data_IF_881815588015
#
_entry.id   IF_881815588015
#
_cell.length_a   1.000
_cell.length_b   1.000
_cell.length_c   1.000
_cell.angle_alpha   90.00
_cell.angle_beta   90.00
_cell.angle_gamma   90.00
#
_symmetry.space_group_name_H-M   'P 1'
#
loop_
_entity.id
_entity.type
_entity.pdbx_description
1 polymer ?
#
# COMPACT_ATOMS: atom_id res chain seq x y z
N UNK A 1 -8.37 5.43 -15.94
CA UNK A 1 -8.97 6.62 -15.49
C UNK A 1 -8.12 7.97 -15.82
N UNK A 2 -6.58 7.88 -15.57
CA UNK A 2 -6.29 9.26 -15.37
C UNK A 2 -4.82 8.98 -16.64
N UNK A 3 -5.49 9.25 -18.05
CA UNK A 3 -4.35 8.94 -18.61
C UNK A 3 -3.14 9.60 -18.77
N UNK A 4 -3.66 11.16 -18.72
CA UNK A 4 -2.51 12.16 -18.89
C UNK A 4 -2.06 12.84 -16.83
N UNK A 5 -2.32 11.75 -16.46
CA UNK A 5 -1.88 12.45 -15.24
C UNK A 5 -0.47 12.44 -15.21
N UNK A 6 0.19 11.51 -15.19
CA UNK A 6 1.53 11.13 -15.39
C UNK A 6 1.85 12.66 -16.28
N UNK A 7 1.66 13.11 -17.44
CA UNK A 7 1.74 14.34 -17.97
C UNK A 7 1.83 15.68 -17.09
N UNK A 8 0.79 15.64 -16.19
CA UNK A 8 0.70 16.92 -15.14
C UNK A 8 1.52 16.49 -13.96
N UNK A 9 1.97 15.66 -13.81
CA UNK A 9 2.88 15.52 -13.09
C UNK A 9 4.60 15.84 -12.83
N UNK A 10 4.70 15.89 -14.17
CA UNK A 10 6.06 15.83 -15.43
C UNK A 10 6.78 14.54 -14.88
N UNK A 11 6.15 13.68 -15.26
CA UNK A 11 6.98 12.16 -14.95
C UNK A 11 6.70 11.51 -16.42
N UNK A 12 7.15 10.41 -16.77
CA UNK A 12 7.73 9.76 -18.04
C UNK A 12 6.42 8.64 -17.97
N UNK A 13 5.99 7.81 -18.96
CA UNK A 13 5.12 6.52 -19.17
C UNK A 13 5.93 5.18 -18.43
N UNK A 14 7.46 5.71 -17.81
CA UNK A 14 7.61 4.30 -17.89
C UNK A 14 7.90 4.72 -15.96
N UNK A 15 7.65 5.69 -15.64
CA UNK A 15 7.95 6.01 -14.03
C UNK A 15 9.47 5.72 -13.39
N UNK A 16 10.26 6.40 -14.20
CA UNK A 16 11.64 5.97 -13.62
C UNK A 16 11.97 7.47 -12.92
N UNK A 17 11.30 7.18 -11.67
CA UNK A 17 11.99 8.19 -11.00
C UNK A 17 12.42 7.88 -9.48
N UNK A 18 13.80 8.11 -8.83
CA UNK A 18 14.00 8.04 -7.49
C UNK A 18 12.86 7.93 -6.10
N UNK A 19 12.15 9.08 -6.10
CA UNK A 19 11.52 9.73 -4.75
C UNK A 19 10.41 10.53 -5.20
N UNK A 20 9.44 9.82 -4.93
CA UNK A 20 7.98 10.96 -5.09
C UNK A 20 7.74 10.99 -3.76
N UNK A 21 6.87 12.58 -2.99
CA UNK A 21 6.49 12.30 -1.99
C UNK A 21 5.36 12.89 -2.60
N UNK A 22 4.09 12.80 -2.18
CA UNK A 22 2.81 12.37 -1.91
C UNK A 22 2.31 13.70 -0.86
N UNK A 23 1.59 14.76 -0.29
CA UNK A 23 1.09 15.43 0.61
C UNK A 23 0.13 15.69 0.61
N UNK A 24 -0.85 14.97 1.29
CA UNK A 24 -2.18 16.06 1.22
C UNK A 24 -2.68 16.65 2.64
N UNK A 25 -4.16 17.05 2.77
CA UNK A 25 -4.47 17.75 3.72
C UNK A 25 -6.17 17.61 3.85
N UNK A 26 -6.89 18.42 3.17
CA UNK A 26 -8.53 18.18 3.39
C UNK A 26 -9.37 17.24 2.14
N UNK A 27 -8.15 16.65 1.41
CA UNK A 27 -8.36 16.00 0.22
C UNK A 27 -7.96 14.69 0.17
N UNK A 28 -8.45 13.71 0.21
CA UNK A 28 -7.89 12.59 -0.14
C UNK A 28 -6.78 12.39 -1.09
N UNK A 29 -5.91 12.29 -1.12
CA UNK A 29 -4.48 12.20 -2.06
C UNK A 29 -4.41 10.47 -2.40
N UNK A 30 -4.96 9.84 -1.96
CA UNK A 30 -4.71 8.25 -1.75
C UNK A 30 -4.99 7.99 -3.49
N UNK A 31 -5.90 8.46 -4.66
CA UNK A 31 -5.79 8.48 -5.81
C UNK A 31 -4.78 8.46 -6.90
N UNK A 32 -3.80 9.18 -5.89
CA UNK A 32 -2.22 8.99 -7.05
C UNK A 32 -1.68 8.07 -6.60
N UNK A 33 -1.74 7.24 -5.45
CA UNK A 33 -1.26 5.96 -5.01
C UNK A 33 -1.94 4.64 -5.50
N UNK A 34 -3.08 4.76 -6.14
CA UNK A 34 -4.02 4.12 -6.90
C UNK A 34 -3.31 3.74 -8.34
N UNK A 35 -3.33 5.00 -8.59
CA UNK A 35 -2.42 5.52 -10.23
C UNK A 35 -0.80 4.69 -10.39
N UNK A 36 -0.40 5.22 -8.85
CA UNK A 36 1.06 4.54 -9.20
C UNK A 36 1.16 2.91 -9.19
N UNK A 37 0.47 2.32 -8.38
CA UNK A 37 0.23 0.95 -8.62
C UNK A 37 -0.08 0.26 -9.59
N UNK A 38 -1.44 0.65 -10.15
CA UNK A 38 -1.80 0.17 -11.41
C UNK A 38 -1.31 0.80 -12.49
N UNK A 39 -0.47 2.10 -12.71
CA UNK A 39 0.31 2.30 -13.93
C UNK A 39 1.84 1.06 -13.84
N UNK A 40 2.66 1.09 -12.35
CA UNK A 40 3.78 0.05 -12.77
C UNK A 40 3.29 -1.24 -13.19
N UNK A 41 2.04 -1.67 -12.36
CA UNK A 41 1.92 -3.19 -12.29
C UNK A 41 1.72 -3.12 -14.09
N UNK A 42 1.08 -2.50 -14.57
CA UNK A 42 0.55 -2.60 -16.10
C UNK A 42 1.51 -2.68 -17.32
N UNK A 43 2.11 -1.76 -16.93
CA UNK A 43 3.66 -1.47 -16.94
C UNK A 43 5.01 -3.19 -17.45
N UNK A 44 4.38 -4.11 -16.30
CA UNK A 44 5.15 -5.03 -15.89
C UNK A 44 6.16 -4.93 -14.93
N UNK A 45 5.95 -3.67 -14.34
CA UNK A 45 6.26 -3.30 -13.33
C UNK A 45 6.29 -4.27 -11.74
N UNK A 46 6.82 -4.38 -11.08
CA UNK A 46 6.38 -4.82 -9.53
C UNK A 46 6.22 -3.72 -8.34
N UNK A 47 5.44 -3.70 -7.43
CA UNK A 47 5.33 -3.36 -6.64
C UNK A 47 4.99 -3.94 -5.11
N UNK A 48 5.29 -3.40 -4.42
CA UNK A 48 5.35 -3.32 -2.74
C UNK A 48 5.01 -2.50 -2.03
N UNK A 49 3.60 -2.38 -1.64
CA UNK A 49 2.62 -1.78 -0.82
C UNK A 49 2.66 -1.89 0.72
N UNK A 50 3.80 -0.74 1.46
CA UNK A 50 3.45 -0.92 2.54
C UNK A 50 1.89 -0.20 3.38
N UNK A 51 1.47 -0.92 3.88
CA UNK A 51 -0.18 -0.19 4.12
C UNK A 51 -0.01 0.42 5.62
N UNK A 52 0.14 1.70 6.18
CA UNK A 52 -0.37 1.59 7.55
C UNK A 52 -1.79 2.41 8.06
N UNK A 53 -2.52 2.85 7.49
CA UNK A 53 -3.57 3.48 7.55
C UNK A 53 -5.06 2.09 6.84
N UNK A 54 -4.83 2.19 5.65
CA UNK A 54 -5.44 1.64 4.59
C UNK A 54 -5.72 0.26 4.59
N UNK A 55 -6.11 -0.50 4.59
CA UNK A 55 -6.48 -1.93 4.32
C UNK A 55 -6.36 -2.39 2.81
N UNK A 56 -5.76 -3.89 2.37
CA UNK A 56 -5.55 -4.18 0.88
C UNK A 56 -6.98 -4.26 0.63
N UNK A 57 -7.97 -4.38 0.98
CA UNK A 57 -9.23 -4.52 0.69
C UNK A 57 -9.76 -2.72 -0.27
N UNK A 58 -9.08 -1.64 0.45
CA UNK A 58 -9.19 -0.80 -0.03
C UNK A 58 -9.10 -0.58 -1.52
N UNK A 59 -7.39 -1.04 -1.62
CA UNK A 59 -6.23 -0.79 -2.24
C UNK A 59 -6.82 -1.53 -3.71
N UNK A 60 -7.42 -2.89 -3.42
CA UNK A 60 -7.97 -4.06 -4.40
C UNK A 60 -9.16 -3.02 -5.01
N UNK A 61 -10.33 -2.83 -4.11
CA UNK A 61 -11.63 -2.21 -4.58
C UNK A 61 -10.77 -0.75 -5.45
N UNK A 62 -9.90 -0.47 -5.39
CA UNK A 62 -9.68 0.62 -5.85
C UNK A 62 -9.02 0.62 -7.60
N UNK A 63 -7.86 -0.43 -7.32
CA UNK A 63 -7.30 -0.89 -8.74
C UNK A 63 -8.24 -1.60 -9.49
N UNK A 64 -9.13 -2.10 -9.21
CA UNK A 64 -10.18 -3.13 -9.55
C UNK A 64 -11.01 -2.31 -10.79
N UNK A 65 -11.22 -0.90 -9.75
CA UNK A 65 -12.07 0.13 -10.80
C UNK A 65 -11.08 0.60 -12.06
N UNK A 66 -9.51 0.76 -11.74
CA UNK A 66 -8.35 0.61 -12.94
C UNK A 66 -8.74 0.05 -13.68
N UNK A 67 -8.72 -1.48 -13.89
CA UNK A 67 -8.77 -2.50 -14.53
C UNK A 67 -7.48 -3.18 -14.31
N UNK A 68 -6.94 -3.39 -12.93
CA UNK A 68 -6.07 -3.98 -12.50
C UNK A 68 -6.80 -5.17 -11.15
N UNK A 69 -6.15 -6.29 -11.43
CA UNK A 69 -6.60 -6.74 -10.10
C UNK A 69 -5.77 -7.64 -9.45
N UNK A 70 -5.65 -6.92 -8.42
CA UNK A 70 -4.13 -7.14 -6.98
C UNK A 70 -4.26 -8.21 -6.73
N UNK A 71 -5.32 -9.30 -6.74
CA UNK A 71 -5.27 -10.64 -6.32
C UNK A 71 -4.25 -11.47 -7.87
N UNK A 72 -4.35 -11.20 -8.88
CA UNK A 72 -3.82 -11.94 -10.06
C UNK A 72 -2.03 -11.16 -9.48
N UNK A 73 -1.85 -9.90 -9.48
CA UNK A 73 -0.55 -9.48 -9.39
C UNK A 73 0.38 -10.19 -8.36
N UNK A 74 -0.54 -10.47 -7.28
CA UNK A 74 -0.02 -11.33 -5.85
C UNK A 74 0.30 -12.72 -6.21
N UNK A 75 -0.70 -13.13 -7.03
CA UNK A 75 -0.11 -14.83 -7.37
C UNK A 75 0.65 -14.55 -8.41
N UNK A 76 0.77 -14.09 -8.96
CA UNK A 76 2.36 -13.60 -9.95
C UNK A 76 3.08 -13.45 -9.24
N UNK A 77 3.22 -12.98 -8.11
CA UNK A 77 4.31 -12.35 -7.08
C UNK A 77 5.14 -11.00 -7.33
N UNK A 78 4.36 -10.69 -8.64
CA UNK A 78 4.35 -9.09 -8.64
C UNK A 78 4.09 -8.23 -7.77
N UNK A 79 2.98 -7.94 -7.08
CA UNK A 79 2.08 -7.46 -6.06
C UNK A 79 2.39 -8.33 -4.75
N UNK A 80 2.98 -7.05 -3.70
CA UNK A 80 2.97 -7.23 -2.50
C UNK A 80 2.46 -5.99 -1.33
N UNK A 81 1.52 -6.78 -0.06
CA UNK A 81 1.47 -6.09 0.62
C UNK A 81 1.35 -6.02 2.05
N UNK A 82 2.38 -5.44 2.89
CA UNK A 82 2.45 -5.38 3.77
C UNK A 82 1.20 -4.57 5.07
N UNK A 83 0.82 -5.04 5.55
CA UNK A 83 -0.18 -4.06 6.87
C UNK A 83 0.56 -4.29 8.08
N UNK A 84 1.01 -2.87 7.93
CA UNK A 84 2.19 -2.15 9.08
C UNK A 84 1.85 -2.31 10.56
N UNK A 85 0.44 -1.53 10.56
CA UNK A 85 -0.20 -1.26 11.58
C UNK A 85 -0.57 -2.78 12.48
N UNK A 86 -1.15 -3.46 11.62
CA UNK A 86 -1.00 -4.99 12.41
C UNK A 86 0.03 -5.39 12.67
N UNK A 87 1.16 -5.38 11.95
CA UNK A 87 2.28 -6.23 12.13
C UNK A 87 3.32 -5.51 13.10
N UNK A 88 3.03 -4.49 13.36
CA UNK A 88 3.04 -3.28 15.03
C UNK A 88 2.24 -3.79 15.76
N UNK A 89 1.32 -3.61 15.77
CA UNK A 89 0.10 -3.95 16.82
C UNK A 89 0.53 -5.38 17.92
N UNK A 90 0.51 -6.43 16.78
CA UNK A 90 0.94 -7.49 16.77
C UNK A 90 1.92 -7.86 17.68
N UNK A 91 3.15 -7.50 17.38
CA UNK A 91 4.33 -7.12 17.73
C UNK A 91 4.42 -6.87 19.42
N UNK A 92 3.47 -5.79 19.56
CA UNK A 92 3.25 -5.26 20.72
C UNK A 92 3.03 -5.77 21.87
N UNK A 93 1.88 -6.40 21.08
CA UNK A 93 0.85 -8.00 21.99
C UNK A 93 1.31 -9.04 22.71
N UNK A 94 2.42 -9.23 21.43
CA UNK A 94 3.39 -10.69 22.08
C UNK A 94 4.21 -10.12 22.88
N UNK A 95 4.89 -9.11 22.65
CA UNK A 95 5.59 -8.61 24.29
C UNK A 95 5.00 -8.25 25.45
N UNK A 96 3.55 -8.58 25.53
CA UNK A 96 2.57 -8.03 26.66
C UNK A 96 2.62 -9.38 27.48
N UNK A 97 2.66 -10.61 26.52
CA UNK A 97 2.89 -12.20 27.50
C UNK A 97 3.52 -12.09 28.50
N UNK A 98 4.84 -11.90 28.65
CA UNK A 98 5.56 -11.31 29.52
C UNK A 98 5.65 -10.48 31.16
N UNK A 99 4.54 -10.14 31.19
CA UNK A 99 4.13 -9.63 32.46
C UNK A 99 2.96 -9.80 33.03
N UNK A 100 2.70 -11.01 32.74
CA UNK A 100 1.33 -11.52 33.24
C UNK A 100 2.03 -12.84 34.24
N UNK A 101 3.48 -12.94 34.49
CA UNK A 101 3.99 -14.00 35.71
C UNK A 101 4.06 -13.13 36.94
N UNK A 102 3.90 -12.06 37.31
CA UNK A 102 3.78 -11.63 38.70
C UNK A 102 2.44 -11.58 39.18
N UNK A 103 2.57 -12.74 39.83
CA UNK A 103 1.69 -13.41 40.70
C UNK A 103 1.72 -12.65 41.89
N UNK A 104 0.81 -11.62 42.68
CA UNK A 104 1.35 -10.93 43.67
C UNK A 104 0.46 -12.02 44.45
N UNK A 105 1.41 -12.26 45.51
CA UNK A 105 1.20 -13.51 46.49
C UNK A 105 -0.13 -12.54 47.43
N UNK A 106 -1.05 -13.17 47.65
CA UNK A 106 -2.14 -12.75 48.94
C UNK A 106 -2.32 -13.72 49.93
#
# INVERSE_FOLDING_TARGET
MYSNLNYYLGLSESLQCEFITIADSNIDGNFLVHHFISSVLKNGGKVCLFGFVQTLTHYSNACQKLGVNLQTYTDEGSFAFVDILKSICDSFLESDTLFYDISIPG
#
